data_IF_067842812695
#
_entry.id   IF_067842812695
#
_cell.length_a   1.000
_cell.length_b   1.000
_cell.length_c   1.000
_cell.angle_alpha   90.00
_cell.angle_beta   90.00
_cell.angle_gamma   90.00
#
_symmetry.space_group_name_H-M   'P 1'
#
loop_
_entity.id
_entity.type
_entity.pdbx_description
1 polymer ?
#
# COMPACT_ATOMS: atom_id res chain seq x y z
N UNK A 1 9.32 50.41 -14.62
CA UNK A 1 9.45 48.90 -14.83
C UNK A 1 9.82 48.45 -13.62
N UNK A 2 9.63 47.43 -12.44
CA UNK A 2 10.35 47.17 -11.80
C UNK A 2 10.91 45.65 -12.29
N UNK A 3 12.43 45.87 -12.00
CA UNK A 3 13.67 44.53 -12.00
C UNK A 3 12.54 42.90 -11.45
N UNK A 4 12.00 42.21 -12.22
CA UNK A 4 11.48 40.87 -11.90
C UNK A 4 12.76 40.58 -11.59
N UNK A 5 12.49 40.56 -9.68
CA UNK A 5 13.29 39.25 -9.44
C UNK A 5 14.14 38.18 -10.16
N UNK A 6 15.38 38.39 -10.23
CA UNK A 6 16.75 37.49 -11.24
C UNK A 6 16.24 36.50 -10.21
N UNK A 7 15.94 34.74 -10.24
CA UNK A 7 15.49 33.78 -9.28
C UNK A 7 17.80 33.53 -9.30
N UNK A 8 18.26 33.85 -8.45
CA UNK A 8 19.32 33.10 -8.45
C UNK A 8 19.57 31.32 -7.81
N UNK A 9 18.73 30.66 -7.84
CA UNK A 9 18.60 29.51 -7.08
C UNK A 9 17.18 28.38 -8.26
N UNK A 10 17.54 26.95 -8.25
CA UNK A 10 16.78 25.95 -8.93
C UNK A 10 15.92 25.45 -7.85
N UNK A 11 15.91 25.71 -7.16
CA UNK A 11 14.71 25.20 -6.19
C UNK A 11 13.35 26.11 -6.00
N UNK A 12 12.24 24.76 -6.60
CA UNK A 12 11.15 25.41 -6.54
C UNK A 12 10.09 26.03 -5.59
N UNK A 13 10.00 27.11 -5.53
CA UNK A 13 9.13 28.00 -4.65
C UNK A 13 7.63 27.69 -4.70
N UNK A 14 7.11 27.52 -4.17
CA UNK A 14 5.28 27.10 -4.45
C UNK A 14 4.56 28.17 -3.83
N UNK A 15 3.55 28.31 -4.58
CA UNK A 15 2.40 28.93 -4.38
C UNK A 15 1.64 28.73 -3.31
N UNK A 16 1.05 29.67 -2.51
CA UNK A 16 0.17 29.59 -2.09
C UNK A 16 -1.40 28.20 -2.12
N UNK A 17 -1.31 27.33 -1.19
CA UNK A 17 -2.45 25.89 -2.29
C UNK A 17 -3.30 25.57 -0.96
N UNK A 18 -4.46 25.76 -1.11
CA UNK A 18 -5.67 24.97 -0.38
C UNK A 18 -5.06 23.36 0.15
N UNK A 19 -4.59 23.09 -0.58
CA UNK A 19 -4.85 21.48 -0.46
C UNK A 19 -4.36 21.17 0.97
N UNK A 20 -3.17 21.44 2.06
CA UNK A 20 -2.49 21.22 3.30
C UNK A 20 -4.12 21.29 4.06
N UNK A 21 -4.52 22.34 4.39
CA UNK A 21 -6.17 22.65 5.15
C UNK A 21 -7.40 21.41 4.73
N UNK A 22 -7.16 21.90 3.72
CA UNK A 22 -8.50 20.68 3.43
C UNK A 22 -8.43 19.39 3.19
N UNK A 23 -7.05 18.50 3.49
CA UNK A 23 -6.31 17.86 3.76
C UNK A 23 -6.68 17.24 4.71
N UNK A 24 -6.42 18.18 6.08
CA UNK A 24 -6.24 17.80 7.42
C UNK A 24 -7.70 18.01 8.30
N UNK A 25 -8.11 19.00 7.61
CA UNK A 25 -9.77 18.52 7.34
C UNK A 25 -10.12 17.50 7.09
N UNK A 26 -10.13 17.11 6.11
CA UNK A 26 -11.06 15.70 5.54
C UNK A 26 -10.69 14.68 6.47
N UNK A 27 -9.00 14.59 6.56
CA UNK A 27 -8.76 13.77 7.46
C UNK A 27 -9.14 13.47 9.12
N UNK A 28 -9.47 14.98 9.35
CA UNK A 28 -10.08 14.93 11.25
C UNK A 28 -11.64 14.55 10.53
N UNK A 29 -12.53 14.95 9.86
CA UNK A 29 -13.60 14.49 9.68
C UNK A 29 -13.50 12.42 9.24
N UNK A 30 -12.93 12.22 8.68
CA UNK A 30 -12.49 10.61 8.82
C UNK A 30 -12.20 10.16 9.62
N UNK A 31 -11.24 10.75 10.28
CA UNK A 31 -10.81 10.16 11.85
C UNK A 31 -11.98 9.66 13.05
N UNK A 32 -12.69 10.82 13.26
CA UNK A 32 -14.27 10.84 13.75
C UNK A 32 -15.22 10.21 13.09
N UNK A 33 -15.36 10.18 11.71
CA UNK A 33 -16.08 9.19 11.73
C UNK A 33 -15.64 7.92 11.33
N UNK A 34 -14.91 7.59 11.55
CA UNK A 34 -14.28 5.94 11.55
C UNK A 34 -14.88 5.87 13.17
N UNK A 35 -14.43 6.63 14.11
CA UNK A 35 -14.53 6.07 15.32
C UNK A 35 -16.09 5.72 15.66
N UNK A 36 -17.22 6.74 14.79
CA UNK A 36 -18.91 6.76 14.85
C UNK A 36 -18.98 6.19 14.20
N UNK A 37 -18.06 5.61 12.36
CA UNK A 37 -19.19 4.14 12.29
C UNK A 37 -18.47 2.67 13.00
N UNK A 38 -17.50 2.89 13.39
CA UNK A 38 -17.21 1.16 14.00
C UNK A 38 -18.18 1.23 15.20
N UNK A 39 -18.84 2.74 15.78
CA UNK A 39 -19.94 2.77 17.02
C UNK A 39 -20.77 1.90 16.56
N UNK A 40 -21.30 2.37 15.39
CA UNK A 40 -22.64 2.15 14.68
C UNK A 40 -22.54 0.68 13.83
N UNK A 41 -21.38 0.18 14.00
CA UNK A 41 -21.72 -1.40 13.46
C UNK A 41 -21.46 -2.93 14.95
N UNK A 42 -21.49 -1.62 16.20
CA UNK A 42 -21.08 -2.56 17.20
C UNK A 42 -22.45 -1.96 17.93
N UNK A 43 -23.99 -1.31 17.12
CA UNK A 43 -25.13 -0.81 17.71
C UNK A 43 -24.89 -0.06 18.87
N UNK A 44 -23.74 0.51 19.08
CA UNK A 44 -23.85 1.51 20.07
C UNK A 44 -24.09 2.99 19.55
N UNK A 45 -23.82 3.97 20.79
CA UNK A 45 -23.89 5.51 20.64
C UNK A 45 -22.88 6.25 20.41
N UNK A 46 -22.49 7.18 19.90
CA UNK A 46 -21.89 8.47 20.01
C UNK A 46 -22.11 9.79 19.91
N UNK A 47 -22.21 9.98 20.93
CA UNK A 47 -22.86 11.86 21.11
C UNK A 47 -21.40 12.54 21.29
N UNK A 48 -21.39 13.89 20.20
CA UNK A 48 -20.77 14.54 20.21
C UNK A 48 -21.33 15.94 20.34
N UNK A 49 -21.39 16.66 21.07
CA UNK A 49 -21.89 18.13 21.69
C UNK A 49 -23.53 18.18 21.32
N UNK A 50 -24.12 16.63 22.31
CA UNK A 50 -25.24 16.08 22.36
C UNK A 50 -26.22 15.91 21.29
N UNK A 51 -25.41 15.71 19.98
CA UNK A 51 -26.02 15.40 18.72
C UNK A 51 -25.48 13.63 18.74
N UNK A 52 -26.65 12.85 18.35
CA UNK A 52 -25.98 11.14 18.16
C UNK A 52 -25.05 11.23 16.10
N UNK A 53 -24.27 10.65 16.92
CA UNK A 53 -23.10 10.66 15.54
C UNK A 53 -23.09 8.93 14.85
N UNK A 54 -23.45 8.03 16.00
CA UNK A 54 -23.22 6.77 15.11
C UNK A 54 -23.87 6.50 13.90
N UNK A 55 -23.52 6.76 13.13
CA UNK A 55 -23.63 6.66 11.82
C UNK A 55 -22.20 6.51 10.50
N UNK A 56 -22.46 6.25 9.54
CA UNK A 56 -21.86 5.90 8.33
C UNK A 56 -21.06 6.75 7.43
N UNK A 57 -22.17 8.17 7.09
CA UNK A 57 -22.08 9.04 6.72
C UNK A 57 -21.19 9.80 6.95
N UNK A 58 -20.35 10.00 8.02
CA UNK A 58 -19.40 11.38 8.78
C UNK A 58 -17.94 10.33 7.94
N UNK A 59 -17.61 9.23 8.37
CA UNK A 59 -16.74 8.62 7.68
C UNK A 59 -16.50 8.57 5.95
N UNK A 60 -17.66 8.71 5.21
CA UNK A 60 -17.33 8.44 3.68
C UNK A 60 -17.19 9.96 3.14
N UNK A 61 -17.73 11.12 4.32
CA UNK A 61 -17.81 12.05 3.44
C UNK A 61 -16.15 13.03 3.68
N UNK A 62 -15.83 12.40 4.79
CA UNK A 62 -14.25 12.47 5.17
C UNK A 62 -13.34 11.75 4.21
N UNK A 63 -13.92 10.69 4.11
CA UNK A 63 -12.92 9.49 2.82
C UNK A 63 -13.09 10.37 1.54
N UNK A 64 -14.24 10.71 0.87
CA UNK A 64 -14.17 11.23 -0.27
C UNK A 64 -13.69 13.12 0.05
N UNK A 65 -13.29 13.30 0.62
CA UNK A 65 -12.95 14.66 0.83
C UNK A 65 -11.32 14.38 0.62
N UNK A 66 -10.89 13.71 1.55
CA UNK A 66 -9.37 12.98 1.31
C UNK A 66 -9.08 12.50 -0.38
N UNK A 67 -9.90 11.90 -0.79
CA UNK A 67 -9.40 11.26 -1.72
C UNK A 67 -9.73 12.64 -2.89
N UNK A 68 -10.42 13.41 -2.73
CA UNK A 68 -10.78 14.71 -3.58
C UNK A 68 -9.19 15.52 -3.46
N UNK A 69 -9.00 15.64 -2.13
CA UNK A 69 -7.69 16.37 -2.23
C UNK A 69 -6.28 16.32 -2.69
N UNK A 70 -5.69 14.81 -2.63
CA UNK A 70 -5.18 13.68 -3.25
C UNK A 70 -5.22 13.85 -4.43
N UNK A 71 -6.28 13.79 -5.21
CA UNK A 71 -6.56 14.19 -6.69
C UNK A 71 -5.81 15.16 -7.55
N UNK A 72 -6.72 16.55 -6.54
CA UNK A 72 -6.38 17.90 -6.73
C UNK A 72 -4.94 18.06 -7.03
N UNK A 73 -4.08 17.63 -5.66
CA UNK A 73 -2.37 17.79 -5.05
C UNK A 73 -2.02 17.34 -6.26
N UNK A 74 -2.00 15.68 -6.67
CA UNK A 74 -0.92 15.33 -7.57
C UNK A 74 -1.57 15.69 -8.76
N UNK A 75 -2.69 16.50 -9.01
CA UNK A 75 -2.52 16.85 -10.32
C UNK A 75 -2.10 18.22 -10.79
N UNK A 76 -1.80 18.70 -9.54
CA UNK A 76 -1.03 20.15 -9.44
C UNK A 76 0.59 20.26 -9.28
N UNK A 77 0.67 19.10 -8.92
CA UNK A 77 2.31 18.36 -9.03
C UNK A 77 2.77 18.26 -10.85
N UNK A 78 2.06 17.44 -11.42
CA UNK A 78 2.04 17.47 -12.71
C UNK A 78 1.76 18.30 -13.74
N UNK A 79 1.07 19.34 -12.89
CA UNK A 79 0.69 20.41 -13.88
C UNK A 79 2.30 21.48 -13.98
N UNK A 80 3.09 21.98 -12.28
CA UNK A 80 3.94 22.23 -12.31
C UNK A 80 5.52 21.54 -12.82
N UNK A 81 5.18 20.10 -12.71
CA UNK A 81 6.24 19.51 -13.40
C UNK A 81 6.51 20.01 -14.99
N UNK A 82 4.96 19.64 -15.99
CA UNK A 82 4.72 20.63 -17.29
C UNK A 82 5.49 22.12 -17.10
N UNK A 83 5.25 22.71 -15.75
CA UNK A 83 5.59 24.15 -16.51
C UNK A 83 7.15 24.45 -16.31
N UNK A 84 8.17 23.27 -15.73
CA UNK A 84 9.53 22.76 -15.82
C UNK A 84 10.02 23.58 -14.29
N UNK A 85 9.21 23.45 -13.64
CA UNK A 85 9.39 23.96 -12.05
C UNK A 85 10.24 22.23 -11.54
N UNK A 86 10.26 21.58 -12.12
CA UNK A 86 11.16 20.17 -12.12
C UNK A 86 12.40 20.51 -12.02
N UNK A 87 13.03 20.99 -11.74
CA UNK A 87 14.60 21.24 -12.21
C UNK A 87 14.91 19.88 -11.57
N UNK A 88 16.64 20.06 -11.80
CA UNK A 88 18.01 18.57 -11.90
C UNK A 88 17.52 18.46 -10.23
N UNK A 89 17.72 19.76 -9.73
CA UNK A 89 17.55 19.71 -8.04
C UNK A 89 16.41 19.21 -7.37
N UNK A 90 15.12 20.00 -8.05
CA UNK A 90 14.00 19.40 -7.62
C UNK A 90 13.42 18.33 -7.76
N UNK A 91 14.06 17.64 -8.95
CA UNK A 91 13.72 16.30 -9.37
C UNK A 91 14.63 15.12 -8.30
N UNK A 92 15.86 15.78 -7.94
CA UNK A 92 16.54 14.46 -7.11
C UNK A 92 16.17 14.62 -5.61
N UNK A 93 15.39 16.17 -5.02
CA UNK A 93 14.63 16.24 -3.85
C UNK A 93 13.30 15.49 -3.86
N UNK A 94 12.62 15.15 -4.85
CA UNK A 94 11.87 14.17 -4.85
C UNK A 94 11.83 12.92 -4.84
N UNK A 95 13.12 12.42 -4.89
CA UNK A 95 13.57 10.94 -5.19
C UNK A 95 13.87 10.71 -3.37
N UNK A 96 14.90 11.59 -3.12
CA UNK A 96 14.85 11.66 -1.76
C UNK A 96 13.86 11.15 -0.57
N UNK A 97 12.57 12.33 -0.72
CA UNK A 97 11.43 12.44 -0.57
C UNK A 97 10.83 10.74 -0.97
N UNK A 98 10.74 10.64 -1.64
CA UNK A 98 10.29 8.74 -2.38
C UNK A 98 10.93 7.64 -1.45
N UNK A 99 12.04 7.54 -1.50
CA UNK A 99 13.22 6.94 -0.90
C UNK A 99 12.63 6.99 0.56
N UNK A 100 12.75 7.86 1.35
CA UNK A 100 12.19 8.47 2.89
C UNK A 100 11.23 7.64 2.89
N UNK A 101 9.92 8.23 2.11
CA UNK A 101 8.53 7.52 2.32
C UNK A 101 9.00 5.85 2.13
N UNK A 102 9.08 5.36 1.39
CA UNK A 102 9.63 3.52 1.46
C UNK A 102 10.24 2.81 2.55
N UNK A 103 11.25 3.81 2.85
CA UNK A 103 12.07 3.33 4.32
C UNK A 103 11.52 3.60 5.62
N UNK A 104 9.91 4.41 5.35
CA UNK A 104 8.80 4.79 6.56
C UNK A 104 8.25 3.47 6.35
N UNK A 105 7.54 3.25 5.42
CA UNK A 105 6.31 1.53 4.78
C UNK A 105 7.02 0.38 5.23
N UNK A 106 8.60 0.57 5.02
CA UNK A 106 9.58 -0.63 5.39
C UNK A 106 9.57 -0.84 7.04
N UNK A 107 9.52 0.25 7.56
CA UNK A 107 9.56 0.47 9.11
C UNK A 107 7.98 -0.10 9.45
N UNK A 108 6.67 0.87 9.14
CA UNK A 108 6.12 -0.06 9.54
C UNK A 108 5.51 -1.41 9.18
N UNK A 109 6.25 -2.21 8.14
CA UNK A 109 5.70 -3.86 7.79
C UNK A 109 6.70 -4.22 9.06
N UNK A 110 8.07 -3.35 9.19
CA UNK A 110 8.61 -4.21 11.06
C UNK A 110 7.70 -4.85 11.68
N UNK A 111 6.89 -3.61 12.02
CA UNK A 111 5.85 -3.79 13.15
C UNK A 111 5.06 -4.91 13.19
N UNK A 112 4.43 -5.25 12.19
CA UNK A 112 3.85 -6.83 11.32
C UNK A 112 4.67 -8.02 11.87
N UNK A 113 5.77 -7.86 10.96
CA UNK A 113 6.58 -8.90 11.28
C UNK A 113 7.31 -8.90 12.68
N UNK A 114 7.39 -8.33 13.77
CA UNK A 114 7.53 -8.51 15.04
C UNK A 114 6.57 -9.22 15.53
N UNK A 115 5.55 -8.71 15.46
CA UNK A 115 3.98 -9.09 16.38
C UNK A 115 4.00 -10.74 15.64
N UNK A 116 4.03 -10.87 14.60
CA UNK A 116 4.29 -12.52 13.95
C UNK A 116 5.43 -13.72 14.49
N UNK A 117 6.22 -12.90 14.57
CA UNK A 117 7.71 -13.63 15.01
C UNK A 117 7.76 -13.85 16.71
N UNK A 118 6.95 -12.59 17.16
CA UNK A 118 6.74 -13.06 18.70
C UNK A 118 6.27 -13.97 18.93
N UNK A 119 5.20 -13.92 18.87
CA UNK A 119 4.00 -14.87 18.63
C UNK A 119 4.39 -16.26 18.16
N UNK A 120 5.12 -16.05 17.05
CA UNK A 120 5.42 -17.69 16.26
C UNK A 120 6.63 -18.37 16.83
N UNK A 121 7.80 -17.28 17.44
CA UNK A 121 8.85 -17.68 17.75
C UNK A 121 8.75 -18.34 19.83
N UNK A 122 7.93 -17.62 20.27
CA UNK A 122 7.55 -18.08 21.87
C UNK A 122 6.17 -18.10 21.89
N UNK A 123 5.53 -19.33 21.81
CA UNK A 123 3.92 -19.68 21.84
C UNK A 123 3.82 -20.58 23.34
N UNK A 124 4.86 -20.52 23.99
CA UNK A 124 5.06 -21.21 25.28
C UNK A 124 5.86 -20.10 25.96
N UNK A 125 5.43 -19.02 26.24
CA UNK A 125 6.48 -18.45 27.09
C UNK A 125 5.95 -17.86 28.52
N UNK A 126 5.94 -18.39 29.13
CA UNK A 126 5.95 -19.06 30.47
C UNK A 126 5.47 -17.44 31.46
N UNK A 127 5.78 -15.89 31.14
CA UNK A 127 5.59 -14.94 31.19
C UNK A 127 4.13 -14.48 30.40
N UNK A 128 4.56 -14.57 29.33
CA UNK A 128 2.94 -14.71 28.63
C UNK A 128 1.80 -15.41 28.79
N UNK A 129 1.09 -15.87 29.77
CA UNK A 129 0.14 -16.46 30.23
C UNK A 129 -1.07 -16.99 29.40
N UNK A 130 -1.30 -15.64 29.02
CA UNK A 130 -2.41 -15.43 27.75
C UNK A 130 -2.51 -16.01 26.57
N UNK A 131 -0.93 -16.14 26.00
CA UNK A 131 -0.27 -16.23 25.13
C UNK A 131 -0.70 -18.06 24.94
N UNK A 132 0.17 -18.73 25.76
CA UNK A 132 -0.24 -19.87 25.92
C UNK A 132 -1.60 -20.83 26.02
N UNK A 133 -2.29 -19.69 26.50
CA UNK A 133 -3.72 -20.15 26.10
C UNK A 133 -4.23 -20.04 24.86
N UNK A 134 -4.05 -18.97 24.14
CA UNK A 134 -4.63 -18.78 22.82
C UNK A 134 -3.25 -19.56 21.63
N UNK A 135 -2.30 -19.56 21.94
CA UNK A 135 -1.44 -20.68 21.59
C UNK A 135 -1.71 -22.28 21.10
N UNK A 136 -1.96 -22.67 22.60
CA UNK A 136 -1.23 -24.14 23.54
C UNK A 136 -0.29 -24.26 22.98
N UNK A 137 0.28 -23.61 23.43
CA UNK A 137 2.31 -23.57 23.95
C UNK A 137 2.71 -24.08 22.21
N UNK A 138 2.22 -24.19 20.71
CA UNK A 138 2.72 -24.47 19.62
C UNK A 138 2.37 -23.40 18.54
N UNK A 139 3.45 -23.15 17.41
CA UNK A 139 2.91 -22.50 16.31
C UNK A 139 2.96 -23.66 15.51
N UNK A 140 1.72 -23.25 14.42
CA UNK A 140 0.38 -22.42 14.42
C UNK A 140 -0.16 -22.88 15.97
N UNK A 141 -1.06 -22.33 16.20
CA UNK A 141 -1.95 -22.33 17.82
C UNK A 141 -2.40 -23.74 17.30
N UNK A 142 -3.39 -24.47 18.35
CA UNK A 142 -3.66 -25.59 18.30
C UNK A 142 -5.44 -25.70 17.60
N UNK A 143 -5.78 -26.71 17.07
CA UNK A 143 -6.56 -26.32 15.99
C UNK A 143 -6.91 -25.66 14.86
N UNK A 144 -5.49 -24.87 14.66
CA UNK A 144 -5.65 -23.79 12.93
C UNK A 144 -4.82 -24.70 12.18
N UNK A 145 -5.80 -24.82 10.96
CA UNK A 145 -4.82 -25.44 9.29
C UNK A 145 -5.16 -23.91 8.96
N UNK A 146 -3.48 -24.44 8.40
CA UNK A 146 -2.87 -23.53 7.69
C UNK A 146 -3.37 -23.20 5.29
N UNK A 147 -2.99 -22.22 5.01
CA UNK A 147 -3.18 -22.55 3.58
C UNK A 147 -1.97 -23.09 2.99
N UNK A 148 -2.28 -23.74 2.07
CA UNK A 148 -1.24 -24.60 1.31
C UNK A 148 -0.10 -23.60 0.95
N UNK A 149 0.92 -23.27 1.26
CA UNK A 149 1.96 -22.11 0.25
C UNK A 149 2.17 -22.55 -1.11
N UNK A 150 1.94 -23.59 -1.36
CA UNK A 150 2.19 -24.31 -2.83
C UNK A 150 1.20 -24.22 -4.15
N UNK A 151 -0.32 -23.68 -3.48
CA UNK A 151 -1.38 -23.40 -3.88
C UNK A 151 -1.35 -22.03 -4.12
N UNK A 152 -2.48 -21.50 -3.87
CA UNK A 152 -2.38 -20.13 -4.11
C UNK A 152 -1.52 -19.08 -4.47
N UNK A 153 -0.81 -19.45 -2.88
CA UNK A 153 0.60 -18.06 -2.55
C UNK A 153 1.79 -18.51 -3.46
N UNK A 154 1.62 -19.46 -3.79
CA UNK A 154 2.71 -19.54 -4.79
C UNK A 154 2.67 -18.99 -5.95
N UNK A 155 1.21 -19.42 -6.87
CA UNK A 155 0.95 -18.41 -7.89
C UNK A 155 0.82 -16.95 -7.57
N UNK A 156 0.16 -16.34 -6.49
CA UNK A 156 0.54 -15.03 -6.02
C UNK A 156 2.07 -14.17 -6.40
N UNK A 157 3.47 -15.38 -6.15
CA UNK A 157 4.64 -14.54 -5.96
C UNK A 157 5.07 -15.08 -7.28
N UNK A 158 4.29 -15.87 -7.99
CA UNK A 158 4.84 -15.49 -9.68
C UNK A 158 4.54 -14.48 -10.46
N UNK A 159 2.98 -14.16 -9.91
CA UNK A 159 2.43 -13.03 -10.51
C UNK A 159 2.77 -11.58 -10.48
N UNK A 160 3.22 -11.28 -8.87
CA UNK A 160 3.91 -9.95 -8.98
C UNK A 160 5.56 -10.49 -9.16
N UNK A 161 6.59 -11.43 -9.47
CA UNK A 161 7.70 -11.20 -10.20
C UNK A 161 7.44 -11.38 -11.59
N UNK A 162 6.41 -11.73 -12.07
CA UNK A 162 6.36 -11.81 -13.93
C UNK A 162 5.95 -9.75 -13.86
N UNK A 163 5.29 -9.16 -12.67
CA UNK A 163 4.70 -7.79 -12.77
C UNK A 163 5.95 -7.32 -12.75
N UNK A 164 6.71 -7.08 -11.87
CA UNK A 164 8.22 -6.63 -11.60
C UNK A 164 8.86 -6.91 -12.36
N UNK A 165 8.95 -7.90 -13.50
CA UNK A 165 9.82 -8.19 -14.56
C UNK A 165 8.78 -7.16 -16.01
N UNK A 166 7.51 -7.16 -16.18
CA UNK A 166 6.55 -6.33 -16.78
C UNK A 166 7.24 -4.89 -16.50
N UNK A 167 7.03 -4.30 -15.48
CA UNK A 167 7.29 -2.50 -14.94
C UNK A 167 8.99 -2.64 -15.62
N UNK A 168 10.14 -3.26 -15.18
CA UNK A 168 11.52 -2.62 -15.34
C UNK A 168 11.51 -2.74 -16.67
N UNK A 169 10.96 -3.92 -17.86
CA UNK A 169 10.25 -3.42 -19.08
C UNK A 169 10.24 -2.07 -19.32
N UNK A 170 9.25 -2.14 -19.05
CA UNK A 170 8.27 -1.05 -19.50
C UNK A 170 9.24 0.36 -18.98
N UNK A 171 10.14 0.58 -18.14
CA UNK A 171 11.10 1.39 -17.72
C UNK A 171 12.57 1.25 -18.65
N UNK A 172 12.69 0.56 -18.98
CA UNK A 172 13.80 0.26 -20.06
C UNK A 172 13.62 0.80 -21.33
N UNK A 173 12.20 0.24 -21.49
CA UNK A 173 11.60 1.13 -22.80
C UNK A 173 11.31 2.34 -22.95
N UNK A 174 11.23 3.17 -22.13
CA UNK A 174 10.97 4.78 -21.72
C UNK A 174 12.67 5.14 -22.13
N UNK A 175 13.26 4.78 -21.37
CA UNK A 175 15.13 5.03 -21.69
C UNK A 175 15.38 4.96 -22.91
N UNK A 176 14.63 3.69 -23.46
CA UNK A 176 15.18 4.15 -25.39
C UNK A 176 13.96 5.05 -25.72
N UNK A 177 13.04 5.62 -25.57
CA UNK A 177 12.29 6.23 -25.99
C UNK A 177 11.26 5.22 -27.25
N UNK A 178 11.12 4.16 -26.57
CA UNK A 178 9.93 2.88 -27.27
C UNK A 178 8.96 3.17 -26.36
N UNK A 179 7.58 4.25 -26.83
CA UNK A 179 6.64 4.63 -26.04
C UNK A 179 5.60 3.43 -26.28
N UNK A 180 5.66 2.27 -27.47
CA UNK A 180 4.85 1.36 -27.36
C UNK A 180 5.16 0.15 -26.32
N UNK A 181 6.49 -0.23 -26.23
CA UNK A 181 6.88 -1.17 -25.25
C UNK A 181 6.83 -0.17 -23.85
N UNK A 182 7.13 0.97 -23.28
CA UNK A 182 6.54 1.34 -22.45
C UNK A 182 4.83 0.83 -21.50
N UNK A 183 4.28 1.51 -22.97
CA UNK A 183 2.44 1.15 -22.36
C UNK A 183 2.03 0.18 -22.51
N UNK A 184 2.65 -1.19 -23.14
CA UNK A 184 2.67 -2.32 -22.82
C UNK A 184 3.00 -3.19 -21.61
N UNK A 185 4.06 -2.62 -21.07
CA UNK A 185 4.92 -3.20 -20.01
C UNK A 185 4.14 -2.53 -18.82
N UNK A 186 3.46 -1.57 -18.99
CA UNK A 186 2.76 -1.30 -17.65
C UNK A 186 1.55 -0.99 -17.83
N UNK A 187 0.73 -1.99 -18.78
CA UNK A 187 -0.44 -2.15 -19.50
C UNK A 187 -0.63 -3.70 -18.63
N UNK A 188 0.44 -4.60 -19.07
CA UNK A 188 0.99 -5.80 -18.42
C UNK A 188 0.96 -5.92 -16.96
N UNK A 189 1.54 -5.01 -16.21
CA UNK A 189 1.79 -4.81 -14.84
C UNK A 189 0.81 -4.30 -14.21
N UNK A 190 -0.14 -3.56 -14.65
CA UNK A 190 -1.42 -3.26 -13.75
C UNK A 190 -2.51 -4.65 -14.39
N UNK A 191 -2.84 -4.90 -15.33
CA UNK A 191 -3.53 -6.27 -14.73
C UNK A 191 -2.82 -7.23 -13.93
N UNK A 192 -1.94 -7.59 -14.06
CA UNK A 192 -1.04 -8.49 -13.16
C UNK A 192 -1.26 -7.72 -11.62
N UNK A 193 -1.19 -6.49 -11.72
CA UNK A 193 -1.69 -6.00 -10.27
C UNK A 193 -2.85 -6.30 -9.77
N UNK A 194 -4.02 -6.16 -10.18
CA UNK A 194 -5.54 -6.54 -10.32
C UNK A 194 -5.80 -7.66 -10.10
N UNK A 195 -4.69 -8.42 -10.98
CA UNK A 195 -4.72 -10.22 -10.91
C UNK A 195 -4.56 -10.67 -9.68
N UNK A 196 -3.41 -10.58 -9.01
CA UNK A 196 -3.40 -10.54 -7.90
C UNK A 196 -3.96 -10.52 -6.86
N UNK A 197 -4.41 -8.86 -6.71
CA UNK A 197 -6.18 -8.84 -5.61
C UNK A 197 -6.91 -9.22 -5.58
N UNK A 198 -7.40 -10.01 -6.96
CA UNK A 198 -8.25 -11.05 -7.06
C UNK A 198 -8.26 -12.16 -6.22
N UNK A 199 -7.08 -12.63 -6.95
CA UNK A 199 -6.58 -13.89 -6.33
C UNK A 199 -6.32 -14.20 -4.41
N UNK A 200 -5.77 -13.26 -4.24
CA UNK A 200 -6.25 -12.62 -2.62
C UNK A 200 -7.41 -12.34 -2.29
N UNK A 201 -8.40 -11.99 -2.99
CA UNK A 201 -9.46 -11.70 -2.16
C UNK A 201 -10.17 -13.44 -2.02
N UNK A 202 -9.95 -14.45 -3.38
CA UNK A 202 -10.70 -15.84 -3.16
C UNK A 202 -9.79 -16.25 -2.06
N UNK A 203 -8.58 -16.29 -1.74
CA UNK A 203 -7.87 -16.95 -0.69
C UNK A 203 -8.39 -16.65 1.23
N UNK A 204 -8.68 -15.58 1.05
CA UNK A 204 -9.43 -14.75 1.90
C UNK A 204 -11.14 -15.14 2.67
N UNK A 205 -11.77 -15.35 0.97
CA UNK A 205 -12.62 -16.52 0.97
C UNK A 205 -12.98 -17.62 1.56
N UNK A 206 -11.70 -18.40 0.75
CA UNK A 206 -11.64 -19.59 1.46
C UNK A 206 -10.60 -20.41 2.77
N UNK A 207 -10.13 -19.20 3.28
CA UNK A 207 -9.12 -19.41 4.62
C UNK A 207 -10.48 -19.77 5.91
N UNK A 208 -9.08 -21.26 6.08
CA UNK A 208 -9.91 -22.06 7.25
C UNK A 208 -10.02 -21.52 8.38
N UNK A 209 -9.61 -20.20 8.83
CA UNK A 209 -9.48 -19.46 10.19
C UNK A 209 -10.10 -18.07 9.68
N UNK A 210 -10.55 -17.53 11.14
CA UNK A 210 -11.34 -16.39 10.88
C UNK A 210 -10.34 -15.04 11.23
N UNK A 211 -10.45 -14.39 11.28
CA UNK A 211 -9.87 -12.57 11.48
C UNK A 211 -9.97 -12.54 13.06
N UNK A 212 -10.83 -13.41 13.41
CA UNK A 212 -11.13 -12.63 15.06
C UNK A 212 -10.61 -14.10 15.94
N UNK A 213 -10.33 -14.41 17.19
CA UNK A 213 -10.46 -15.23 17.84
C UNK A 213 -8.68 -15.89 17.69
N UNK A 214 -8.21 -15.55 16.77
CA UNK A 214 -6.51 -15.98 17.07
C UNK A 214 -5.67 -15.20 17.03
N UNK A 215 -4.44 -15.56 17.37
CA UNK A 215 -3.11 -14.62 17.13
C UNK A 215 -2.92 -14.76 15.55
N UNK A 216 -2.80 -15.83 15.37
CA UNK A 216 -2.08 -16.10 13.75
C UNK A 216 -3.23 -15.55 12.87
N UNK A 217 -4.49 -15.55 13.40
CA UNK A 217 -5.79 -15.26 11.89
C UNK A 217 -4.75 -13.77 11.98
N UNK A 218 -5.49 -12.64 13.38
CA UNK A 218 -5.22 -11.62 13.49
C UNK A 218 -3.96 -11.29 12.71
N UNK A 219 -2.70 -11.67 13.12
CA UNK A 219 -1.25 -11.35 12.61
C UNK A 219 -1.44 -11.35 10.86
N UNK A 220 -1.95 -13.02 10.59
CA UNK A 220 -2.13 -13.16 9.19
C UNK A 220 -3.07 -12.03 8.30
N UNK A 221 -4.10 -11.89 8.58
CA UNK A 221 -5.16 -11.26 7.99
C UNK A 221 -4.71 -9.57 8.05
N UNK A 222 -3.65 -9.09 9.13
CA UNK A 222 -3.25 -7.55 9.48
C UNK A 222 -2.07 -7.21 8.56
N UNK A 223 -0.95 -8.54 8.34
CA UNK A 223 0.46 -8.44 7.64
C UNK A 223 -0.14 -8.52 6.14
N UNK A 224 -0.66 -9.13 5.78
CA UNK A 224 -1.14 -9.86 4.41
C UNK A 224 -2.36 -8.64 3.74
N UNK A 225 -3.31 -8.50 4.74
CA UNK A 225 -4.14 -7.43 4.14
C UNK A 225 -3.44 -5.79 3.93
N UNK A 226 -2.33 -5.34 4.86
CA UNK A 226 -2.13 -3.97 4.71
C UNK A 226 -1.08 -4.36 3.85
N UNK A 227 -0.18 -5.67 3.07
CA UNK A 227 0.31 -5.56 2.00
C UNK A 227 -0.70 -5.71 0.41
N UNK A 228 -1.71 -6.32 0.84
CA UNK A 228 -2.73 -6.12 -0.05
C UNK A 228 -3.64 -4.35 -0.36
N UNK A 229 -3.40 -3.84 0.68
CA UNK A 229 -3.94 -2.81 0.95
C UNK A 229 -2.65 -1.60 -0.13
N UNK A 230 -0.92 -2.09 -0.35
CA UNK A 230 0.05 -1.88 -1.10
C UNK A 230 0.15 -1.55 -2.06
N UNK A 231 -0.56 -3.44 -2.53
CA UNK A 231 -1.07 -3.19 -4.21
C UNK A 231 -1.81 -2.94 -4.73
N UNK A 232 -3.28 -2.18 -3.94
CA UNK A 232 -3.71 -1.73 -4.08
C UNK A 232 -3.04 -0.43 -4.90
N UNK A 233 -2.92 0.18 -3.71
CA UNK A 233 -2.13 1.87 -4.04
C UNK A 233 -1.30 1.84 -5.35
N UNK A 234 -0.38 0.76 -5.19
CA UNK A 234 0.54 0.63 -6.04
C UNK A 234 0.63 0.47 -7.51
N UNK A 235 -1.00 0.08 -7.98
CA UNK A 235 -1.87 -0.75 -8.99
C UNK A 235 -2.47 0.42 -9.31
N UNK A 236 -2.97 1.57 -8.74
CA UNK A 236 -3.45 3.00 -8.84
C UNK A 236 -2.33 3.66 -9.76
N UNK A 237 -1.41 3.62 -8.73
CA UNK A 237 -0.11 4.89 -9.14
C UNK A 237 0.33 4.22 -10.41
N UNK A 238 0.34 3.50 -10.59
CA UNK A 238 1.05 2.26 -12.38
C UNK A 238 -0.06 2.83 -12.82
N UNK A 239 -1.06 2.51 -12.57
CA UNK A 239 -2.46 3.05 -13.78
C UNK A 239 -2.55 4.47 -13.92
N UNK A 240 -2.04 5.30 -13.14
CA UNK A 240 -2.10 7.17 -13.32
C UNK A 240 -0.70 6.68 -14.07
N UNK A 241 -0.07 6.43 -14.07
CA UNK A 241 1.34 6.20 -14.77
C UNK A 241 1.31 5.59 -16.00
N UNK A 242 0.15 4.77 -16.62
CA UNK A 242 -0.13 4.22 -17.68
C UNK A 242 -1.29 5.34 -18.60
N UNK A 243 -1.91 6.31 -18.01
CA UNK A 243 -2.85 7.01 -18.03
C UNK A 243 -1.98 8.33 -18.80
N UNK A 244 -1.28 8.75 -17.57
CA UNK A 244 -0.31 9.66 -18.74
C UNK A 244 0.81 9.44 -19.71
N UNK A 245 1.47 7.90 -19.60
CA UNK A 245 1.93 7.48 -20.93
C UNK A 245 1.44 7.39 -21.73
N UNK A 246 0.09 7.11 -22.00
CA UNK A 246 -0.95 7.29 -23.28
C UNK A 246 -1.26 8.51 -23.67
N UNK A 247 -0.72 9.99 -22.78
CA UNK A 247 -0.92 11.13 -23.23
C UNK A 247 0.23 11.51 -23.75
N UNK A 248 1.22 11.03 -23.30
CA UNK A 248 3.14 11.48 -23.84
C UNK A 248 3.69 12.09 -22.85
N UNK A 249 3.27 12.14 -21.11
CA UNK A 249 3.67 13.09 -20.34
C UNK A 249 5.24 12.73 -20.27
N UNK A 250 5.51 11.42 -20.57
CA UNK A 250 7.13 11.24 -20.30
C UNK A 250 8.29 10.84 -21.13
N UNK A 251 9.41 11.32 -20.65
CA UNK A 251 10.40 11.50 -21.78
C UNK A 251 11.81 10.92 -21.33
N UNK A 252 13.07 10.01 -21.91
CA UNK A 252 13.18 9.75 -21.11
C UNK A 252 14.59 10.62 -20.63
N UNK A 253 14.28 11.76 -20.17
CA UNK A 253 15.36 12.85 -18.87
C UNK A 253 14.16 13.35 -18.18
N UNK A 254 12.70 13.09 -18.13
CA UNK A 254 12.19 13.74 -17.09
C UNK A 254 10.93 12.37 -17.08
N UNK A 255 11.08 11.95 -15.97
CA UNK A 255 9.82 10.88 -16.11
C UNK A 255 9.78 10.48 -14.01
N UNK A 256 10.22 10.75 -13.43
CA UNK A 256 10.15 10.93 -12.05
C UNK A 256 8.97 10.36 -11.65
N UNK A 257 7.98 10.60 -11.74
CA UNK A 257 6.39 10.12 -11.39
C UNK A 257 6.15 8.34 -11.47
N UNK A 258 7.03 7.90 -12.98
CA UNK A 258 7.06 6.71 -13.48
C UNK A 258 7.96 6.14 -12.12
N UNK A 259 9.37 6.68 -12.41
CA UNK A 259 10.55 5.85 -11.90
C UNK A 259 10.38 5.77 -9.54
N UNK A 260 9.51 6.71 -9.47
CA UNK A 260 9.02 6.26 -8.12
C UNK A 260 7.80 5.29 -8.10
N UNK A 261 6.76 5.05 -8.83
CA UNK A 261 5.92 4.22 -9.38
C UNK A 261 6.37 2.89 -9.32
N UNK A 262 7.33 2.58 -10.10
CA UNK A 262 8.46 1.44 -10.26
C UNK A 262 9.10 1.19 -8.80
N UNK A 263 9.75 1.72 -8.42
CA UNK A 263 10.25 1.80 -6.87
C UNK A 263 9.61 1.66 -5.89
N UNK A 264 8.22 1.49 -5.76
CA UNK A 264 6.99 1.07 -4.93
C UNK A 264 6.74 0.13 -5.17
N UNK A 265 6.17 -0.21 -6.35
CA UNK A 265 6.04 -1.51 -6.86
C UNK A 265 7.02 -2.60 -7.07
N UNK A 266 8.37 -2.38 -6.84
CA UNK A 266 9.78 -3.42 -6.44
C UNK A 266 9.42 -3.36 -4.60
N UNK A 267 9.33 -2.37 -4.04
CA UNK A 267 9.25 -2.46 -2.40
C UNK A 267 8.30 -3.34 -2.30
N UNK A 268 6.83 -3.31 -3.11
CA UNK A 268 5.81 -4.14 -2.42
C UNK A 268 5.74 -5.46 -2.86
N UNK A 269 6.52 -5.80 -3.96
CA UNK A 269 7.25 -7.21 -4.28
C UNK A 269 7.57 -7.52 -3.78
N UNK A 270 9.07 -7.08 -2.79
CA UNK A 270 10.10 -7.43 -1.92
C UNK A 270 9.01 -7.73 -0.62
N UNK A 271 8.26 -7.17 -0.12
CA UNK A 271 7.45 -7.40 1.23
C UNK A 271 6.69 -8.15 0.72
N UNK A 272 5.73 -9.07 -0.24
CA UNK A 272 5.84 -9.93 -0.38
C UNK A 272 6.31 -11.10 -0.38
N UNK A 273 7.49 -11.30 -1.05
CA UNK A 273 8.52 -12.21 -1.04
C UNK A 273 8.33 -12.78 0.41
N UNK A 274 8.70 -11.49 1.60
CA UNK A 274 9.17 -11.66 2.71
C UNK A 274 8.14 -12.14 3.86
N UNK A 275 6.58 -11.92 3.30
CA UNK A 275 5.10 -12.61 3.56
C UNK A 275 5.41 -14.01 3.51
N UNK A 276 5.63 -14.16 1.93
CA UNK A 276 5.38 -15.77 1.21
C UNK A 276 6.34 -16.87 2.50
N UNK A 277 7.55 -16.44 2.20
CA UNK A 277 8.57 -16.87 2.94
C UNK A 277 8.20 -16.88 4.44
N UNK A 278 8.41 -15.70 5.13
CA UNK A 278 7.50 -15.94 6.79
C UNK A 278 6.79 -16.62 7.22
N UNK A 279 5.42 -16.45 6.57
CA UNK A 279 4.04 -17.13 7.04
C UNK A 279 3.64 -18.36 6.64
N UNK A 280 3.97 -18.01 5.04
CA UNK A 280 3.06 -19.22 4.43
C UNK A 280 4.16 -20.56 4.75
N UNK A 281 5.28 -20.18 4.34
CA UNK A 281 6.13 -21.83 3.76
C UNK A 281 7.27 -21.75 5.46
N UNK A 282 7.61 -20.92 5.95
CA UNK A 282 8.12 -20.93 7.45
C UNK A 282 7.30 -21.22 8.79
N UNK A 283 6.09 -20.48 9.09
CA UNK A 283 5.14 -20.07 9.84
C UNK A 283 4.24 -21.18 9.76
N UNK A 284 4.12 -21.79 8.53
CA UNK A 284 3.22 -22.71 7.96
C UNK A 284 4.06 -24.22 8.27
N UNK A 285 5.42 -24.66 8.06
CA UNK A 285 5.90 -25.73 8.30
C UNK A 285 5.96 -26.63 9.53
N UNK A 286 5.10 -27.70 8.83
CA UNK A 286 4.84 -29.08 9.64
C UNK A 286 2.99 -29.18 9.80
N UNK A 287 2.75 -27.96 9.99
CA UNK A 287 1.19 -27.45 10.47
C UNK A 287 -0.10 -28.38 9.43
N UNK A 288 -1.00 -28.49 10.32
CA UNK A 288 -2.13 -28.77 9.18
C UNK A 288 -2.40 -28.44 8.41
N UNK A 289 -2.25 -28.69 6.80
CA UNK A 289 -2.84 -27.77 6.13
C UNK A 289 -4.29 -28.29 5.88
N UNK A 290 -5.19 -27.03 5.35
CA UNK A 290 -6.62 -27.10 5.25
C UNK A 290 -6.82 -28.45 3.30
N UNK A 291 -7.69 -29.26 4.10
CA UNK A 291 -7.43 -29.85 2.32
C UNK A 291 -8.61 -28.60 2.12
N UNK A 292 -8.35 -28.48 0.56
CA UNK A 292 -9.49 -27.51 0.14
C UNK A 292 -10.29 -28.19 -1.00
#
# INVERSE_FOLDING_TARGET
MADAHQKNHDYHIIDPSPWPILASLGAFIMALGGVSYMRYLNGGSFKVAGFELANPWVFYIGFALVLYVMYGWWADTVKEAHEGAHTRVVSLHLRYGMIMFIASEVMFFVAWFWAYFDASLYPNEAIQASRLLYTGGTWPPKGIEVLDPWHLPIYNTVILLLSGTTVTWAHHALLHNDRKGLIQGLTLTVLLGMFFSAVQAYEYAHAPFAFKSSIYGATFFMATGFHGFHVLVGTIFLGVCLIRALRGDFTPKQHFGFEAAAWYWHFVDVVWLFLFFCIYVWGGWGAPVAAG
#
